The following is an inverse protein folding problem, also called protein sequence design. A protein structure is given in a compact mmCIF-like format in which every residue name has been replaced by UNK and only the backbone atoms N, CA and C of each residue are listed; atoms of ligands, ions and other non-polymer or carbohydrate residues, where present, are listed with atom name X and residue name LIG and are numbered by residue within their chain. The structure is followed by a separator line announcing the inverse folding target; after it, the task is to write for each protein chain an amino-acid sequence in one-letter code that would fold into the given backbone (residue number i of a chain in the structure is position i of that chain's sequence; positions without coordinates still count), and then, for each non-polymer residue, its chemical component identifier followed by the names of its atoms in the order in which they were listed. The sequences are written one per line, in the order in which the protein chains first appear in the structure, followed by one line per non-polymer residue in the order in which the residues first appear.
data_IF_292634615258
#
_entry.id   IF_292634615258
#
_cell.length_a   1.000
_cell.length_b   1.000
_cell.length_c   1.000
_cell.angle_alpha   90.00
_cell.angle_beta   90.00
_cell.angle_gamma   90.00
#
_symmetry.space_group_name_H-M   'P 1'
#
loop_
_entity.id
_entity.type
_entity.pdbx_description
1 polymer ?
#
# COMPACT_ATOMS: atom_id res chain seq x y z
N UNK A 1 3.72 -6.27 -9.23
CA UNK A 1 3.52 -4.91 -8.76
C UNK A 1 4.29 -3.76 -8.76
N UNK A 2 3.21 -3.03 -9.47
CA UNK A 2 3.69 -1.60 -9.80
C UNK A 2 3.28 -0.64 -8.40
N UNK A 3 4.43 0.25 -7.74
CA UNK A 3 3.93 0.82 -6.51
C UNK A 3 4.35 2.59 -7.06
N UNK A 4 3.18 3.57 -7.19
CA UNK A 4 3.46 5.22 -7.72
C UNK A 4 4.64 5.76 -6.24
N UNK A 5 5.09 6.71 -6.95
CA UNK A 5 5.49 8.10 -5.81
C UNK A 5 5.04 9.13 -5.63
N UNK A 6 5.53 10.37 -5.05
CA UNK A 6 4.93 11.24 -5.00
C UNK A 6 4.45 11.75 -6.16
N UNK A 7 3.39 12.31 -6.56
CA UNK A 7 2.49 12.55 -7.67
C UNK A 7 2.46 11.97 -8.86
N UNK A 8 2.59 10.86 -8.55
CA UNK A 8 2.13 9.59 -9.77
C UNK A 8 1.88 8.15 -9.28
N UNK A 9 0.02 8.70 -8.86
CA UNK A 9 -0.31 7.28 -8.30
C UNK A 9 -1.08 6.55 -9.02
N UNK A 10 -1.34 7.01 -10.72
CA UNK A 10 -1.77 6.09 -11.92
C UNK A 10 -0.84 5.01 -12.40
N UNK A 11 -1.78 3.82 -12.28
CA UNK A 11 -1.02 2.65 -12.82
C UNK A 11 -1.90 2.64 -14.07
N UNK A 12 -1.17 2.40 -15.13
CA UNK A 12 -1.65 1.85 -16.23
C UNK A 12 -1.36 0.52 -16.74
N UNK A 13 -1.55 -0.51 -16.54
CA UNK A 13 -1.06 -1.84 -16.99
C UNK A 13 -1.82 -2.78 -18.78
N UNK A 14 -0.99 -2.63 -19.48
CA UNK A 14 -1.50 -3.17 -20.86
C UNK A 14 -2.33 -4.60 -20.24
N UNK A 15 -3.13 -5.01 -20.58
CA UNK A 15 -4.06 -6.11 -20.50
C UNK A 15 -2.77 -7.25 -21.51
N UNK A 16 -1.67 -7.73 -21.19
CA UNK A 16 -0.35 -8.78 -21.44
C UNK A 16 -0.04 -9.57 -20.16
N UNK A 17 0.27 -10.16 -20.40
CA UNK A 17 0.18 -12.02 -19.87
C UNK A 17 1.68 -12.24 -19.88
N UNK A 18 2.79 -12.04 -20.94
CA UNK A 18 3.88 -12.29 -21.09
C UNK A 18 4.70 -11.12 -22.14
N UNK A 19 5.47 -10.90 -21.72
CA UNK A 19 6.54 -9.77 -22.96
C UNK A 19 7.67 -9.61 -22.59
N UNK A 20 8.30 -9.37 -23.85
CA UNK A 20 10.15 -9.60 -24.27
C UNK A 20 10.67 -8.04 -23.55
N UNK A 21 12.02 -8.56 -22.87
CA UNK A 21 12.88 -7.41 -22.92
C UNK A 21 12.53 -6.43 -23.65
N UNK A 22 12.86 -5.31 -22.99
CA UNK A 22 12.40 -4.28 -23.66
C UNK A 22 10.85 -3.62 -24.72
N UNK A 23 9.78 -4.92 -24.28
CA UNK A 23 8.72 -4.40 -24.48
C UNK A 23 8.04 -3.22 -23.52
N UNK A 24 7.23 -2.20 -23.91
CA UNK A 24 6.25 -1.42 -22.66
C UNK A 24 5.06 -2.41 -22.23
N UNK A 25 5.15 -3.02 -21.10
CA UNK A 25 4.34 -3.63 -19.86
C UNK A 25 2.96 -2.71 -19.90
N UNK A 26 3.70 -1.35 -19.73
CA UNK A 26 2.53 -0.01 -18.87
C UNK A 26 3.57 1.00 -18.57
N UNK A 27 2.53 2.14 -18.14
CA UNK A 27 3.27 3.35 -17.99
C UNK A 27 2.89 3.92 -16.45
N UNK A 28 3.18 5.08 -15.83
CA UNK A 28 2.82 6.09 -14.90
C UNK A 28 2.35 6.87 -14.85
N UNK A 29 1.72 7.99 -14.49
CA UNK A 29 0.61 9.30 -14.80
C UNK A 29 0.42 9.91 -13.37
N UNK A 30 0.51 11.15 -13.43
CA UNK A 30 -0.04 12.11 -12.63
C UNK A 30 -1.14 11.83 -11.69
N UNK A 31 -1.29 11.52 -10.55
CA UNK A 31 -2.12 11.87 -10.08
C UNK A 31 -2.09 11.08 -8.16
N UNK A 32 -3.10 11.16 -7.77
CA UNK A 32 -3.23 10.48 -5.99
C UNK A 32 -1.75 9.09 -5.59
N UNK A 33 -0.51 9.77 -4.79
CA UNK A 33 0.42 8.76 -4.95
C UNK A 33 -0.37 7.70 -3.35
N UNK A 34 0.64 6.52 -3.47
CA UNK A 34 0.69 5.65 -2.85
C UNK A 34 1.57 5.33 -1.98
N UNK A 35 1.20 4.63 -1.06
CA UNK A 35 2.85 4.48 -0.20
C UNK A 35 2.06 2.59 0.32
N UNK A 36 3.27 1.79 0.59
CA UNK A 36 2.96 0.46 0.82
C UNK A 36 4.14 0.20 1.58
N UNK A 37 4.06 0.11 3.05
CA UNK A 37 4.65 -0.18 4.32
C UNK A 37 4.68 -1.93 4.58
N UNK A 38 5.72 -2.70 4.81
CA UNK A 38 5.89 -3.75 5.16
C UNK A 38 6.72 -3.66 6.34
N UNK A 39 5.46 -4.44 7.64
CA UNK A 39 6.35 -4.51 8.72
C UNK A 39 6.59 -6.02 9.76
N UNK A 40 7.49 -5.79 10.50
CA UNK A 40 7.64 -7.04 10.83
C UNK A 40 6.28 -7.47 11.60
N UNK A 41 6.60 -9.24 12.33
CA UNK A 41 5.46 -9.49 13.53
C UNK A 41 5.19 -8.85 14.72
N UNK A 42 6.33 -8.26 15.07
CA UNK A 42 6.56 -7.01 16.25
C UNK A 42 5.34 -6.16 16.17
N UNK A 43 4.88 -5.57 15.08
CA UNK A 43 4.41 -4.39 14.77
C UNK A 43 2.61 -4.89 14.59
N UNK A 44 2.31 -4.41 15.58
CA UNK A 44 0.49 -4.33 16.14
C UNK A 44 -0.79 -3.30 15.16
N UNK A 45 -1.50 -3.82 13.91
CA UNK A 45 -1.66 -2.65 13.35
C UNK A 45 -2.68 -2.63 14.23
N UNK A 46 -3.42 -1.29 14.27
CA UNK A 46 -4.73 -0.81 14.97
C UNK A 46 -6.22 -1.14 14.95
N UNK A 47 -6.57 -1.48 15.72
CA UNK A 47 -7.74 -2.70 15.41
C UNK A 47 -8.75 -2.22 14.57
N UNK A 48 -9.06 -0.67 14.73
CA UNK A 48 -10.25 -0.37 13.64
C UNK A 48 -9.60 -0.49 12.17
N UNK A 49 -8.36 0.10 11.80
CA UNK A 49 -8.23 -0.40 10.50
C UNK A 49 -7.99 -2.04 10.32
N UNK A 50 -7.56 -2.88 11.39
CA UNK A 50 -8.17 -4.20 10.33
C UNK A 50 -9.01 -4.78 10.89
N UNK A 51 -10.39 -4.12 11.63
CA UNK A 51 -11.51 -4.58 11.87
C UNK A 51 -12.35 -4.14 10.31
N UNK A 52 -11.85 -2.29 9.18
CA UNK A 52 -12.58 -2.13 8.56
C UNK A 52 -12.23 -2.98 6.93
N UNK A 53 -10.64 -3.68 7.55
CA UNK A 53 -10.37 -4.42 6.03
C UNK A 53 -11.32 -5.86 5.91
N UNK A 54 -11.08 -6.32 7.22
CA UNK A 54 -12.25 -7.50 7.19
C UNK A 54 -13.21 -7.41 6.62
N UNK A 55 -13.88 -6.14 6.56
CA UNK A 55 -15.07 -5.47 6.18
C UNK A 55 -15.11 -5.39 4.29
N UNK A 56 -13.78 -4.90 4.01
CA UNK A 56 -12.97 -4.87 2.72
C UNK A 56 -13.90 -2.81 2.63
N UNK A 57 -13.79 -2.48 3.71
CA UNK A 57 -13.78 -0.71 3.89
C UNK A 57 -12.12 -0.32 3.88
N UNK A 58 -12.01 0.90 3.36
CA UNK A 58 -11.06 1.68 3.58
C UNK A 58 -11.20 2.76 4.67
N UNK A 59 -10.18 3.21 5.71
CA UNK A 59 -9.85 3.41 6.73
C UNK A 59 -9.06 4.72 6.52
N UNK A 60 -9.78 5.59 6.98
CA UNK A 60 -9.54 7.52 6.40
C UNK A 60 -8.37 7.53 7.46
N UNK A 61 -7.53 8.12 7.52
CA UNK A 61 -6.30 8.33 8.43
C UNK A 61 -6.26 9.66 8.75
N UNK A 62 -5.48 10.41 9.54
CA UNK A 62 -4.89 11.70 9.57
C UNK A 62 -3.84 11.65 9.54
N UNK A 63 -3.07 12.59 8.88
CA UNK A 63 -1.91 12.85 9.51
C UNK A 63 -1.77 12.82 11.03
N UNK A 64 -0.80 12.01 11.99
CA UNK A 64 -0.02 11.98 13.15
C UNK A 64 -1.11 11.05 13.08
N UNK A 65 -1.75 10.42 12.83
CA UNK A 65 -2.95 9.55 13.74
C UNK A 65 -1.83 8.51 13.76
N UNK A 66 -1.88 7.50 14.63
CA UNK A 66 -1.17 5.96 15.06
C UNK A 66 -1.94 5.05 13.72
N UNK A 67 -1.13 4.05 13.47
CA UNK A 67 -1.90 3.03 12.08
C UNK A 67 -1.26 2.00 12.96
N UNK A 68 -0.52 1.64 13.98
CA UNK A 68 -0.20 0.63 15.02
C UNK A 68 1.18 0.77 15.87
N UNK A 69 1.66 -0.09 16.44
CA UNK A 69 2.49 -0.20 17.87
C UNK A 69 3.61 -1.57 17.44
N UNK A 70 4.48 -1.38 18.70
CA UNK A 70 5.17 -2.38 18.77
C UNK A 70 4.99 -2.93 19.94
N UNK A 71 4.85 -4.32 19.89
CA UNK A 71 4.85 -5.27 20.73
C UNK A 71 5.70 -5.13 21.69
N UNK A 72 5.60 -4.97 23.15
CA UNK A 72 6.57 -4.97 24.38
C UNK A 72 6.40 -6.52 24.88
N UNK A 73 7.50 -7.24 24.54
CA UNK A 73 7.63 -8.22 25.38
C UNK A 73 7.44 -7.73 26.49
N UNK A 74 6.52 -8.72 26.96
CA UNK A 74 6.88 -8.99 28.83
C UNK A 74 7.67 -9.85 28.66
N UNK A 75 8.72 -9.26 29.87
CA UNK A 75 9.79 -9.91 30.50
C UNK A 75 9.29 -11.42 31.47
#
# INVERSE_FOLDING_TARGET
MEIGAMLVGHIHNHNKRYFHKGEEKGFFSYGGSSIVEIVGKEIEIDRDILENSKRNFETKIRIGERIGYGKIKKA
#
